data_IF_617853610887
#
_entry.id   IF_617853610887
#
_cell.length_a   1.000
_cell.length_b   1.000
_cell.length_c   1.000
_cell.angle_alpha   90.00
_cell.angle_beta   90.00
_cell.angle_gamma   90.00
#
_symmetry.space_group_name_H-M   'P 1'
#
loop_
_entity.id
_entity.type
_entity.pdbx_description
1 polymer ?
#
# COMPACT_ATOMS: atom_id res chain seq x y z
N UNK A 1 2.97 15.23 -11.48
CA UNK A 1 4.12 14.76 -11.86
C UNK A 1 4.81 13.39 -10.80
N UNK A 2 4.62 12.28 -10.95
CA UNK A 2 5.28 11.10 -9.87
C UNK A 2 6.71 11.58 -9.75
N UNK A 3 6.54 10.87 -8.54
CA UNK A 3 8.50 11.00 -8.62
C UNK A 3 8.95 9.44 -8.99
N UNK A 4 9.48 9.32 -10.11
CA UNK A 4 9.79 8.13 -10.54
C UNK A 4 10.71 8.50 -11.86
N UNK A 5 12.05 7.16 -11.79
CA UNK A 5 13.59 7.63 -12.73
C UNK A 5 13.23 6.26 -13.31
N UNK A 6 13.55 6.26 -14.48
CA UNK A 6 13.82 5.18 -15.35
C UNK A 6 15.29 5.23 -16.08
N UNK A 7 15.92 4.05 -15.82
CA UNK A 7 16.87 4.11 -16.23
C UNK A 7 17.66 2.75 -16.93
N UNK A 8 18.50 2.48 -17.52
CA UNK A 8 19.31 0.92 -17.97
C UNK A 8 19.59 -0.19 -16.56
N UNK A 9 19.66 0.89 -15.46
CA UNK A 9 20.24 -0.10 -14.30
C UNK A 9 18.74 -0.74 -13.60
N UNK A 10 17.52 0.39 -13.87
CA UNK A 10 16.36 -0.01 -13.36
C UNK A 10 15.07 1.29 -12.98
N UNK A 11 14.57 0.63 -11.94
CA UNK A 11 13.33 2.57 -11.58
C UNK A 11 13.63 2.32 -10.23
N UNK A 12 13.70 3.58 -9.92
CA UNK A 12 13.49 4.22 -8.77
C UNK A 12 11.87 4.71 -8.90
N UNK A 13 10.96 4.62 -7.87
CA UNK A 13 10.01 5.43 -7.60
C UNK A 13 10.17 5.89 -5.78
N UNK A 14 9.27 7.14 -5.50
CA UNK A 14 8.79 7.30 -4.12
C UNK A 14 7.31 6.66 -4.45
N UNK A 15 6.90 5.48 -3.23
CA UNK A 15 5.74 5.75 -2.66
C UNK A 15 4.82 5.70 -1.32
N UNK A 16 3.70 6.02 -1.43
CA UNK A 16 2.93 5.86 -0.18
C UNK A 16 2.09 5.19 -0.48
N UNK A 17 2.01 4.38 1.07
CA UNK A 17 0.70 3.60 1.18
C UNK A 17 0.01 3.19 2.51
N UNK A 18 -0.97 3.07 2.88
CA UNK A 18 -2.07 3.29 3.75
C UNK A 18 -2.14 1.71 4.30
N UNK A 19 -2.02 1.83 5.59
CA UNK A 19 -2.83 0.47 6.48
C UNK A 19 -4.31 0.79 6.57
N UNK A 20 -5.60 0.08 6.49
CA UNK A 20 -6.65 1.01 6.42
C UNK A 20 -7.42 -0.46 7.23
N UNK A 21 -7.62 -0.12 8.54
CA UNK A 21 -8.00 -1.78 9.40
C UNK A 21 -9.58 -0.82 9.79
N UNK A 22 -10.54 -1.95 9.24
CA UNK A 22 -11.49 -2.00 9.84
C UNK A 22 -12.15 -3.36 10.18
N UNK A 23 -12.88 -3.65 11.55
CA UNK A 23 -13.90 -5.02 12.05
C UNK A 23 -12.49 -6.15 12.36
N UNK A 24 -11.12 -5.91 12.30
CA UNK A 24 -10.11 -7.01 12.27
C UNK A 24 -9.41 -7.14 10.98
N UNK A 25 -10.13 -6.55 10.37
CA UNK A 25 -9.17 -6.63 8.69
C UNK A 25 -8.66 -5.39 8.27
N UNK A 26 -7.86 -5.94 6.97
CA UNK A 26 -6.88 -4.94 6.53
C UNK A 26 -7.47 -5.19 4.86
N UNK A 27 -7.03 -3.67 4.36
CA UNK A 27 -7.78 -3.46 3.05
C UNK A 27 -6.56 -4.08 2.36
N UNK A 28 -6.63 -4.66 1.58
CA UNK A 28 -5.42 -4.62 0.43
C UNK A 28 -5.49 -4.81 -1.05
N UNK A 29 -4.94 -4.42 -2.01
CA UNK A 29 -5.47 -4.61 -3.35
C UNK A 29 -4.16 -4.93 -4.22
N UNK A 30 -4.59 -5.12 -5.78
CA UNK A 30 -3.48 -5.97 -6.70
C UNK A 30 -4.26 -5.13 -7.80
N UNK A 31 -2.93 -5.16 -9.16
CA UNK A 31 -3.40 -5.63 -10.58
C UNK A 31 -4.32 -6.53 -10.62
N UNK A 32 -4.99 -6.86 -11.48
CA UNK A 32 -5.87 -8.11 -12.17
C UNK A 32 -5.20 -9.38 -12.35
N UNK A 33 -3.96 -8.46 -12.88
CA UNK A 33 -2.94 -9.29 -13.85
C UNK A 33 -1.65 -10.22 -12.91
N UNK A 34 -1.71 -9.38 -11.72
CA UNK A 34 -0.86 -10.22 -10.65
C UNK A 34 -1.09 -10.75 -9.50
N UNK A 35 -0.24 -12.33 -9.16
CA UNK A 35 -0.02 -13.11 -8.39
C UNK A 35 -0.01 -12.45 -7.24
N UNK A 36 0.14 -11.32 -6.71
CA UNK A 36 0.58 -10.78 -5.46
C UNK A 36 -0.44 -9.61 -5.07
N UNK A 37 -0.83 -9.38 -3.85
CA UNK A 37 -1.49 -8.28 -3.10
C UNK A 37 -0.17 -7.52 -2.38
N UNK A 38 -1.09 -6.21 -2.30
CA UNK A 38 -0.16 -5.20 -1.69
C UNK A 38 -1.34 -4.29 -1.10
N UNK A 39 -0.53 -3.26 -0.05
CA UNK A 39 -1.64 -1.94 0.07
C UNK A 39 -1.57 -1.22 -0.54
N UNK A 40 -3.21 -0.73 -0.19
CA UNK A 40 -3.47 0.66 -1.19
C UNK A 40 -2.34 1.73 -1.13
N UNK A 41 -2.06 2.30 -2.00
CA UNK A 41 -1.54 3.95 -2.25
C UNK A 41 -0.63 3.95 -3.45
N UNK A 42 0.22 4.88 -3.74
CA UNK A 42 0.66 5.25 -5.11
C UNK A 42 2.15 5.70 -5.39
N UNK A 43 2.42 6.52 -6.14
CA UNK A 43 3.29 7.79 -6.06
C UNK A 43 3.29 8.72 -5.86
N UNK A 44 4.31 9.16 -5.11
CA UNK A 44 3.94 10.50 -4.40
C UNK A 44 4.30 11.60 -5.65
N UNK A 45 3.72 12.68 -5.78
CA UNK A 45 4.24 13.47 -7.31
C UNK A 45 5.02 14.47 -6.36
N UNK A 46 5.94 15.63 -7.35
CA UNK A 46 7.18 16.20 -7.22
C UNK A 46 5.85 17.53 -6.34
N UNK A 47 6.85 18.28 -5.26
CA UNK A 47 6.26 18.86 -4.60
C UNK A 47 5.15 18.65 -3.74
N UNK A 48 4.91 17.36 -3.45
CA UNK A 48 3.84 16.79 -2.72
C UNK A 48 4.26 16.23 -1.33
N UNK A 49 3.18 16.50 -0.16
CA UNK A 49 3.75 15.53 1.17
C UNK A 49 3.08 14.18 1.12
N UNK A 50 4.23 13.23 1.38
CA UNK A 50 3.56 11.81 1.19
C UNK A 50 2.19 11.56 2.14
N UNK A 51 1.50 12.22 3.10
CA UNK A 51 0.45 12.37 3.83
C UNK A 51 -0.42 12.70 3.15
N UNK A 52 -0.27 14.39 2.11
CA UNK A 52 -0.98 14.28 1.13
C UNK A 52 -1.38 13.78 0.21
N UNK A 53 -0.06 13.41 -0.45
CA UNK A 53 -0.24 11.56 -1.30
C UNK A 53 -1.41 10.25 -1.21
N UNK A 54 -1.18 10.37 0.04
CA UNK A 54 -1.94 8.92 0.03
C UNK A 54 -3.34 9.42 0.67
N UNK A 55 -3.46 10.57 0.93
CA UNK A 55 -4.98 10.96 1.08
C UNK A 55 -5.95 11.37 -0.80
N UNK A 56 -5.05 11.41 -1.68
CA UNK A 56 -5.40 11.76 -2.82
C UNK A 56 -5.35 10.43 -3.37
N UNK A 57 -4.54 9.52 -2.95
CA UNK A 57 -4.77 8.12 -4.12
C UNK A 57 -5.47 7.68 -3.36
N UNK A 58 -6.48 7.67 -1.93
CA UNK A 58 -7.23 7.03 -1.58
C UNK A 58 -8.73 7.51 -1.80
N UNK A 59 -8.32 8.74 -2.22
CA UNK A 59 -9.87 9.83 -2.91
C UNK A 59 -10.05 9.37 -4.40
N UNK A 60 -8.94 9.20 -5.25
CA UNK A 60 -9.23 8.69 -7.12
C UNK A 60 -9.04 7.43 -7.11
N UNK A 61 -9.06 6.10 -6.32
CA UNK A 61 -8.90 5.16 -6.20
C UNK A 61 -10.39 4.50 -5.95
N UNK A 62 -10.61 5.11 -4.91
CA UNK A 62 -11.94 4.45 -3.72
C UNK A 62 -12.65 5.57 -3.60
N UNK A 63 -12.91 6.73 -3.54
CA UNK A 63 -13.58 7.79 -3.28
C UNK A 63 -14.06 7.54 -1.59
N UNK A 64 -12.53 7.20 -0.89
CA UNK A 64 -12.83 7.64 0.27
C UNK A 64 -11.31 8.61 0.95
N UNK A 65 -12.42 9.55 2.04
CA UNK A 65 -11.91 10.44 3.02
C UNK A 65 -10.74 9.32 4.17
N UNK A 66 -9.50 9.44 3.69
CA UNK A 66 -9.04 9.23 4.89
C UNK A 66 -8.13 10.36 6.02
N UNK A 67 -7.99 9.82 7.25
CA UNK A 67 -7.38 10.49 8.42
C UNK A 67 -5.78 9.61 8.00
N UNK A 68 -4.88 10.56 8.64
CA UNK A 68 -3.48 9.64 8.56
C UNK A 68 -3.21 10.02 10.08
N UNK A 69 -2.96 8.80 10.64
CA UNK A 69 -2.91 8.59 12.18
C UNK A 69 -1.27 8.50 12.34
N UNK A 70 -0.48 8.09 11.87
CA UNK A 70 0.79 7.88 12.05
C UNK A 70 1.63 7.14 11.30
N UNK A 71 2.63 7.21 11.47
CA UNK A 71 3.90 6.99 9.71
C UNK A 71 4.00 5.34 10.81
N UNK A 72 4.33 3.99 10.15
CA UNK A 72 4.41 2.60 10.90
C UNK A 72 5.47 2.80 10.23
N UNK A 73 6.08 2.56 8.85
CA UNK A 73 7.42 2.01 8.29
C UNK A 73 7.46 2.70 7.42
N UNK A 74 8.88 3.00 7.26
CA UNK A 74 9.79 4.02 6.15
C UNK A 74 10.57 2.68 5.62
N UNK A 75 10.63 2.32 4.43
CA UNK A 75 10.88 1.18 4.03
C UNK A 75 12.23 1.23 3.07
N UNK A 76 12.99 0.61 2.43
CA UNK A 76 13.98 0.58 1.33
C UNK A 76 13.62 -0.80 0.31
N UNK A 77 13.07 -0.53 -0.46
CA UNK A 77 12.50 -1.81 -1.11
C UNK A 77 13.15 -2.06 -2.39
N UNK A 78 13.98 -3.26 -2.24
CA UNK A 78 14.48 -3.88 -3.67
C UNK A 78 14.16 -4.62 -4.14
N UNK A 79 13.44 -4.95 -5.47
CA UNK A 79 12.68 -6.12 -5.99
C UNK A 79 12.88 -6.18 -7.29
N UNK A 80 12.42 -7.19 -7.87
CA UNK A 80 12.23 -7.26 -9.31
C UNK A 80 10.62 -7.34 -9.72
N UNK A 81 10.28 -6.77 -10.80
CA UNK A 81 8.82 -6.75 -11.28
C UNK A 81 8.70 -6.80 -13.01
N UNK A 82 8.19 -7.46 -13.04
CA UNK A 82 8.03 -7.71 -15.10
C UNK A 82 9.64 -7.56 -15.20
N UNK A 83 11.20 -7.99 -14.85
CA UNK A 83 12.10 -8.04 -15.41
C UNK A 83 12.86 -7.24 -15.31
N UNK A 84 12.14 -6.39 -14.52
CA UNK A 84 12.91 -4.88 -13.90
C UNK A 84 13.34 -4.67 -12.76
N UNK A 85 14.47 -4.34 -12.27
CA UNK A 85 14.76 -3.67 -10.96
C UNK A 85 14.21 -2.83 -10.41
N UNK A 86 13.52 -2.72 -9.49
CA UNK A 86 13.23 -1.45 -8.61
C UNK A 86 13.78 -1.90 -7.51
N UNK A 87 13.83 0.18 -7.40
CA UNK A 87 14.36 0.74 -5.80
C UNK A 87 13.76 1.74 -5.72
N UNK A 88 12.61 1.07 -4.56
CA UNK A 88 11.52 1.97 -3.81
C UNK A 88 11.91 2.55 -2.94
N UNK A 89 11.55 4.16 -2.80
CA UNK A 89 11.29 4.39 -1.10
C UNK A 89 10.01 4.27 -0.60
N UNK A 90 9.43 3.88 0.46
CA UNK A 90 7.90 3.67 0.65
C UNK A 90 7.99 4.59 1.96
N UNK A 91 7.05 4.90 2.67
CA UNK A 91 6.07 5.50 3.26
C UNK A 91 4.65 4.72 3.96
N UNK A 92 4.79 4.03 4.77
CA UNK A 92 3.61 2.95 5.17
C UNK A 92 2.96 4.21 6.65
N UNK A 93 1.50 4.25 6.35
CA UNK A 93 1.22 5.12 7.26
C UNK A 93 -0.03 4.01 8.00
N UNK A 94 -0.66 4.02 9.32
CA UNK A 94 -1.81 4.12 9.77
C UNK A 94 -3.18 4.93 9.26
N UNK A 95 -3.97 4.47 8.84
CA UNK A 95 -4.99 5.57 8.19
C UNK A 95 -6.82 5.10 8.58
N UNK A 96 -7.24 5.73 9.44
CA UNK A 96 -8.41 5.64 9.40
C UNK A 96 -9.53 6.61 8.30
N UNK A 97 -10.80 5.45 7.89
CA UNK A 97 -11.55 6.29 7.40
C UNK A 97 -12.38 6.86 7.74
N UNK A 98 -13.06 8.07 7.48
CA UNK A 98 -14.38 9.29 7.83
C UNK A 98 -15.61 8.27 7.11
N UNK A 99 -15.55 7.54 6.40
CA UNK A 99 -16.97 7.20 6.29
C UNK A 99 -17.34 5.67 6.93
N UNK A 100 -18.71 5.37 6.40
CA UNK A 100 -19.35 4.48 7.18
C UNK A 100 -19.03 3.63 5.54
N UNK A 101 -18.41 2.67 5.44
CA UNK A 101 -18.39 1.54 4.71
C UNK A 101 -18.48 0.29 4.86
N UNK A 102 -19.13 -0.56 4.66
CA UNK A 102 -19.00 -1.88 5.08
C UNK A 102 -17.72 -2.67 4.65
N UNK A 103 -17.20 -3.87 5.43
CA UNK A 103 -15.93 -4.64 5.18
C UNK A 103 -17.11 -5.92 4.44
N UNK A 104 -16.55 -5.93 3.09
CA UNK A 104 -17.38 -6.97 2.32
C UNK A 104 -16.07 -8.31 2.62
N UNK A 105 -17.10 -9.48 2.29
CA UNK A 105 -16.30 -10.73 1.94
C UNK A 105 -15.52 -10.91 0.63
N UNK A 106 -16.52 -10.24 -0.30
CA UNK A 106 -15.51 -9.89 -1.99
C UNK A 106 -14.68 -9.04 -2.42
N UNK A 107 -14.40 -9.26 -2.82
CA UNK A 107 -13.60 -8.65 -3.84
C UNK A 107 -14.02 -7.60 -4.99
N UNK A 108 -13.57 -6.39 -5.06
CA UNK A 108 -14.28 -5.36 -5.86
C UNK A 108 -13.02 -4.54 -6.24
N UNK A 109 -13.86 -3.90 -7.70
CA UNK A 109 -13.00 -2.51 -8.09
C UNK A 109 -12.70 -1.47 -7.83
N UNK A 110 -11.86 -0.88 -7.77
CA UNK A 110 -11.96 0.81 -7.59
C UNK A 110 -12.86 1.66 -8.16
N UNK A 111 -12.83 2.70 -8.17
CA UNK A 111 -14.07 3.56 -8.90
C UNK A 111 -13.14 4.37 -9.92
N UNK A 112 -11.84 4.01 -10.49
CA UNK A 112 -11.18 3.89 -11.35
C UNK A 112 -10.96 3.10 -12.71
N UNK A 113 -11.94 2.02 -12.40
CA UNK A 113 -11.75 1.17 -13.03
C UNK A 113 -11.36 -0.65 -12.63
N UNK A 114 -11.39 -1.59 -13.67
CA UNK A 114 -11.28 -2.66 -13.21
C UNK A 114 -9.63 -3.09 -13.14
N UNK A 115 -8.57 -2.11 -13.69
CA UNK A 115 -7.18 -2.45 -13.36
C UNK A 115 -6.92 -3.30 -12.00
N UNK A 116 -7.30 -2.44 -11.17
CA UNK A 116 -6.91 -2.85 -10.22
C UNK A 116 -8.18 -3.75 -8.85
N UNK A 117 -7.90 -4.67 -8.29
CA UNK A 117 -9.24 -5.19 -7.69
C UNK A 117 -8.47 -5.10 -6.04
N UNK A 118 -9.56 -4.85 -5.34
CA UNK A 118 -9.61 -4.81 -3.78
C UNK A 118 -10.37 -5.60 -3.10
N UNK A 119 -9.44 -6.33 -1.67
CA UNK A 119 -10.00 -6.96 -0.95
C UNK A 119 -10.10 -6.51 0.78
N UNK A 120 -10.69 -7.07 1.36
CA UNK A 120 -10.86 -6.76 2.81
C UNK A 120 -10.43 -8.06 3.14
N UNK A 121 -9.29 -8.44 4.27
CA UNK A 121 -9.02 -9.51 4.74
C UNK A 121 -8.80 -9.30 6.41
N UNK A 122 -9.18 -10.83 7.02
CA UNK A 122 -9.05 -10.68 8.21
C UNK A 122 -7.45 -10.86 8.39
N UNK A 123 -6.82 -10.34 9.61
CA UNK A 123 -5.07 -10.07 9.79
C UNK A 123 -5.25 -11.25 9.93
N UNK A 124 -5.80 -12.01 10.60
CA UNK A 124 -5.34 -13.66 11.34
C UNK A 124 -5.16 -14.26 10.21
N UNK A 125 -5.77 -14.05 9.05
CA UNK A 125 -5.48 -14.75 7.77
C UNK A 125 -4.52 -14.25 6.52
N UNK A 126 -3.67 -13.29 7.03
CA UNK A 126 -2.68 -12.84 6.04
C UNK A 126 -1.48 -14.02 5.52
N UNK A 127 -1.24 -14.76 6.30
CA UNK A 127 -0.17 -15.75 6.37
C UNK A 127 -0.84 -16.70 5.26
N UNK A 128 -1.89 -16.64 4.99
CA UNK A 128 -2.71 -17.13 3.98
C UNK A 128 -2.69 -16.82 2.29
N UNK A 129 -2.42 -15.25 2.06
CA UNK A 129 -2.25 -15.00 0.76
C UNK A 129 -0.87 -14.47 0.76
N UNK A 130 -0.02 -14.31 -0.55
CA UNK A 130 0.88 -14.07 -1.24
C UNK A 130 0.71 -12.32 -1.69
N UNK A 131 1.19 -11.81 -0.10
CA UNK A 131 1.41 -10.38 0.04
C UNK A 131 2.71 -9.54 0.23
N UNK A 132 3.30 -8.74 -0.65
CA UNK A 132 4.58 -8.54 -0.95
C UNK A 132 4.39 -6.34 -0.28
N UNK A 133 5.61 -6.05 0.43
CA UNK A 133 6.39 -6.68 1.05
C UNK A 133 6.24 -7.25 2.04
N UNK A 134 6.82 -9.06 2.15
CA UNK A 134 6.36 -9.80 3.23
C UNK A 134 6.61 -9.52 4.40
N UNK A 135 7.24 -8.56 4.80
CA UNK A 135 7.35 -8.27 6.24
C UNK A 135 5.93 -7.65 6.86
N UNK A 136 5.03 -7.44 6.19
CA UNK A 136 3.65 -6.89 5.97
C UNK A 136 2.84 -7.84 7.13
N UNK A 137 3.23 -9.29 6.76
CA UNK A 137 2.29 -10.39 7.28
C UNK A 137 2.31 -10.28 8.62
N UNK A 138 3.81 -9.88 9.32
CA UNK A 138 3.92 -9.87 11.00
C UNK A 138 3.67 -8.28 11.28
N UNK A 139 4.18 -7.49 10.63
CA UNK A 139 4.46 -5.72 11.44
C UNK A 139 2.69 -5.43 11.27
N UNK A 140 1.80 -6.00 10.15
CA UNK A 140 0.37 -5.53 10.59
C UNK A 140 0.01 -5.89 11.74
N UNK A 141 0.20 -7.54 11.88
CA UNK A 141 -0.13 -8.02 13.40
C UNK A 141 0.18 -7.08 14.90
N UNK A 142 1.43 -6.84 14.69
CA UNK A 142 1.94 -6.30 15.46
C UNK A 142 2.65 -4.82 15.55
N UNK A 143 2.02 -4.10 15.58
CA UNK A 143 2.28 -2.65 14.72
C UNK A 143 3.28 -2.08 16.17
N UNK A 144 4.72 -1.72 16.22
CA UNK A 144 5.21 -0.66 17.20
C UNK A 144 4.21 0.61 17.45
N UNK A 145 4.97 1.36 18.68
CA UNK A 145 4.37 2.42 19.20
C UNK A 145 5.45 3.55 18.54
N UNK A 146 6.73 3.14 18.04
CA UNK A 146 7.77 4.23 17.11
C UNK A 146 7.37 3.43 15.70
N UNK A 147 7.83 4.61 14.82
CA UNK A 147 8.08 4.23 13.31
C UNK A 147 9.66 3.43 13.47
N UNK A 148 9.59 2.27 12.28
CA UNK A 148 10.40 1.12 12.03
C UNK A 148 10.79 1.88 10.43
N UNK A 149 12.35 1.88 10.56
CA UNK A 149 12.85 1.65 9.29
C UNK A 149 13.18 0.17 8.65
N UNK A 150 12.45 -0.16 7.96
CA UNK A 150 12.80 -1.35 7.01
C UNK A 150 13.54 -1.55 5.81
N UNK A 151 14.26 -2.61 5.96
CA UNK A 151 15.12 -2.74 4.34
C UNK A 151 14.86 -4.78 3.65
N UNK A 152 13.84 -4.46 2.93
CA UNK A 152 14.19 -5.52 2.18
C UNK A 152 14.45 -5.24 0.95
N UNK A 153 14.91 -7.11 0.87
CA UNK A 153 16.44 -7.07 -0.64
C UNK A 153 15.36 -8.60 -0.62
N UNK A 154 15.33 -9.04 -2.56
CA UNK A 154 14.90 -9.90 -2.70
C UNK A 154 15.89 -10.25 -3.72
#
# INVERSE_FOLDING_TARGET
>A
MDIVFKREQGIFNYRVAGVLIKDGHVLIHKNVDDSFWALPGGRVKISEEAQIGLQREFQEELGIDVQIERLLWSVENFFEYNDTHFHEIGFYYQVTANDDYEVNAKPFYGIEGERLIYKWIPISQLDKVKIYPEFLKSEIKDTHNCPKHIVVRL
#
